data_IF_936199524640
#
_entry.id   IF_936199524640
#
_cell.length_a   1.000
_cell.length_b   1.000
_cell.length_c   1.000
_cell.angle_alpha   90.00
_cell.angle_beta   90.00
_cell.angle_gamma   90.00
#
_symmetry.space_group_name_H-M   'P 1'
#
loop_
_entity.id
_entity.type
_entity.pdbx_description
1 polymer ?
#
# COMPACT_ATOMS: atom_id res chain seq x y z
N UNK A 1 -14.93 -10.36 19.39
CA UNK A 1 -14.11 -8.89 19.04
C UNK A 1 -13.70 -9.36 17.70
N UNK A 2 -14.52 -8.87 17.11
CA UNK A 2 -13.80 -9.20 15.39
C UNK A 2 -13.06 -7.94 14.66
N UNK A 3 -12.09 -8.25 15.50
CA UNK A 3 -11.33 -6.76 14.91
C UNK A 3 -10.40 -6.90 13.48
N UNK A 4 -11.38 -6.33 12.50
CA UNK A 4 -11.08 -6.72 11.07
C UNK A 4 -9.91 -5.82 10.69
N UNK A 5 -8.45 -6.47 10.95
CA UNK A 5 -7.27 -5.54 10.92
C UNK A 5 -7.23 -5.89 9.46
N UNK A 6 -7.05 -4.83 8.45
CA UNK A 6 -6.70 -4.80 7.10
C UNK A 6 -5.17 -5.01 6.70
N UNK A 7 -5.28 -5.89 6.00
CA UNK A 7 -3.78 -6.25 5.98
C UNK A 7 -3.54 -5.77 4.51
N UNK A 8 -2.42 -4.42 4.77
CA UNK A 8 -1.30 -3.80 3.09
C UNK A 8 -0.32 -3.88 3.11
N UNK A 9 0.41 -4.14 2.08
CA UNK A 9 1.75 -4.78 1.30
C UNK A 9 1.64 -3.44 0.56
N UNK A 10 2.84 -3.17 0.73
CA UNK A 10 3.15 -2.14 -0.07
C UNK A 10 4.49 -2.65 -0.79
N UNK A 11 4.13 -2.91 -1.91
CA UNK A 11 5.58 -3.04 -3.03
C UNK A 11 6.62 -1.80 -3.64
N UNK A 12 7.72 -1.99 -3.03
CA UNK A 12 8.21 -0.70 -3.25
C UNK A 12 9.99 -1.49 -4.05
N UNK A 13 11.00 -0.68 -3.84
CA UNK A 13 12.22 -0.63 -4.25
C UNK A 13 12.80 0.20 -3.02
N UNK A 14 14.06 -0.13 -2.53
CA UNK A 14 14.43 0.45 -1.60
C UNK A 14 15.35 2.01 -2.16
N UNK A 15 15.84 2.91 -1.60
CA UNK A 15 16.11 4.11 -2.08
C UNK A 15 14.49 4.66 -3.00
N UNK A 16 13.72 4.62 -2.92
CA UNK A 16 12.53 5.60 -3.61
C UNK A 16 11.48 6.42 -2.39
N UNK A 17 12.19 7.82 -2.72
CA UNK A 17 11.33 8.94 -1.74
C UNK A 17 9.93 8.75 -2.14
N UNK A 18 9.11 8.17 -3.06
CA UNK A 18 7.65 8.41 -3.17
C UNK A 18 7.17 6.56 -2.45
N UNK A 19 8.17 5.76 -2.32
CA UNK A 19 7.81 4.71 -1.70
C UNK A 19 7.87 5.20 0.08
N UNK A 20 8.96 5.54 0.61
CA UNK A 20 8.88 6.29 1.72
C UNK A 20 7.73 7.14 1.77
N UNK A 21 7.34 8.22 1.25
CA UNK A 21 5.87 8.87 1.12
C UNK A 21 4.82 8.26 1.47
N UNK A 22 4.44 7.22 0.76
CA UNK A 22 3.36 6.55 0.51
C UNK A 22 3.24 5.14 1.86
N UNK A 23 4.55 4.82 2.65
CA UNK A 23 4.77 4.23 3.36
C UNK A 23 4.19 5.13 4.88
N UNK A 24 4.88 6.11 4.81
CA UNK A 24 4.77 7.27 5.95
C UNK A 24 3.08 7.61 5.80
N UNK A 25 2.52 7.87 4.66
CA UNK A 25 0.63 7.94 4.52
C UNK A 25 0.01 6.50 5.00
N UNK A 26 0.44 5.53 5.15
CA UNK A 26 0.17 4.51 5.40
C UNK A 26 0.13 4.08 7.00
N UNK A 27 1.14 4.54 7.61
CA UNK A 27 1.97 4.25 8.85
C UNK A 27 0.93 5.49 9.77
N UNK A 28 0.15 6.98 9.13
CA UNK A 28 -0.22 7.88 9.51
C UNK A 28 -1.71 6.82 10.07
N UNK A 29 -2.63 6.49 8.59
CA UNK A 29 -3.77 5.52 8.26
C UNK A 29 -3.92 4.50 9.45
N UNK A 30 -2.83 4.11 10.04
CA UNK A 30 -2.77 2.67 10.97
C UNK A 30 -3.20 3.42 12.40
N UNK A 31 -2.86 4.81 12.66
CA UNK A 31 -3.31 5.47 13.92
C UNK A 31 -5.02 5.86 13.88
N UNK A 32 -5.49 6.14 12.66
CA UNK A 32 -6.88 6.20 12.71
C UNK A 32 -7.43 4.57 12.22
N UNK A 33 -7.15 3.59 11.31
CA UNK A 33 -7.77 2.59 10.85
C UNK A 33 -7.06 1.18 11.85
N UNK A 34 -7.79 -0.14 12.24
CA UNK A 34 -6.83 -1.32 12.50
C UNK A 34 -6.39 -1.51 11.29
N UNK A 35 -5.03 -1.78 11.19
CA UNK A 35 -4.66 -2.13 10.12
C UNK A 35 -3.08 -2.67 10.17
N UNK A 36 -2.40 -3.58 9.39
CA UNK A 36 -1.01 -4.05 9.24
C UNK A 36 -0.53 -3.86 7.69
N UNK A 37 0.74 -3.49 8.49
CA UNK A 37 1.56 -2.93 6.75
C UNK A 37 2.99 -3.60 7.09
N UNK A 38 3.05 -4.25 6.06
CA UNK A 38 3.96 -5.01 5.06
C UNK A 38 4.76 -4.11 3.57
N UNK A 39 5.97 -4.48 3.79
CA UNK A 39 6.68 -3.61 2.85
C UNK A 39 7.37 -4.85 2.34
N UNK A 40 7.38 -5.03 0.75
CA UNK A 40 7.90 -5.83 0.23
C UNK A 40 8.57 -5.37 -0.72
N UNK A 41 10.09 -5.82 -1.07
CA UNK A 41 11.36 -5.42 -2.21
C UNK A 41 11.10 -6.05 -3.00
N UNK A 42 10.55 -5.36 -4.30
CA UNK A 42 10.51 -5.99 -5.40
C UNK A 42 11.63 -6.64 -5.79
N UNK A 43 12.74 -5.98 -5.50
CA UNK A 43 14.27 -6.22 -6.25
C UNK A 43 14.66 -7.55 -5.49
N UNK A 44 13.98 -8.28 -4.40
CA UNK A 44 14.21 -9.63 -4.22
C UNK A 44 13.79 -10.54 -4.56
N UNK A 45 12.98 -10.00 -5.48
CA UNK A 45 11.89 -11.03 -6.19
C UNK A 45 12.17 -11.01 -7.64
N UNK A 46 12.84 -11.85 -8.45
CA UNK A 46 12.62 -11.66 -9.53
C UNK A 46 11.15 -11.74 -10.44
N UNK A 47 10.43 -12.57 -10.16
CA UNK A 47 9.02 -12.56 -10.78
C UNK A 47 8.30 -10.96 -10.33
N UNK A 48 8.54 -10.73 -8.60
CA UNK A 48 7.72 -9.32 -8.70
C UNK A 48 8.41 -8.17 -9.17
N UNK A 49 9.58 -8.58 -9.43
CA UNK A 49 10.55 -7.33 -9.96
C UNK A 49 9.53 -7.37 -11.48
N UNK A 50 9.72 -8.12 -12.27
CA UNK A 50 9.63 -8.45 -13.77
C UNK A 50 8.01 -7.65 -14.12
N UNK A 51 6.87 -8.20 -12.74
CA UNK A 51 5.51 -7.41 -13.08
C UNK A 51 5.41 -5.96 -12.81
N UNK A 52 6.09 -5.85 -11.61
CA UNK A 52 5.75 -4.45 -11.02
C UNK A 52 6.73 -3.74 -11.24
N UNK A 53 7.78 -3.72 -11.48
CA UNK A 53 9.26 -2.16 -11.74
C UNK A 53 8.68 -1.44 -12.72
N UNK A 54 7.98 -0.90 -13.68
CA UNK A 54 6.75 -0.13 -13.99
C UNK A 54 5.96 0.50 -13.71
N UNK A 55 5.75 0.05 -12.27
CA UNK A 55 4.69 1.11 -11.59
C UNK A 55 4.65 0.25 -10.45
N UNK A 56 5.85 0.49 -9.47
CA UNK A 56 6.24 0.84 -8.02
C UNK A 56 5.74 2.57 -7.76
N UNK A 57 5.60 2.50 -6.61
CA UNK A 57 4.73 1.85 -5.46
C UNK A 57 3.36 0.99 -5.81
N UNK A 58 3.09 -0.14 -5.50
CA UNK A 58 2.48 -0.94 -5.95
C UNK A 58 1.80 -1.15 -4.10
N UNK A 59 0.35 -0.48 -4.03
CA UNK A 59 -0.30 -0.82 -2.51
C UNK A 59 -1.31 -1.89 -3.07
N UNK A 60 -1.28 -2.70 -2.01
CA UNK A 60 -2.47 -4.38 -1.39
C UNK A 60 -2.87 -3.98 -0.68
N UNK A 61 -4.30 -4.12 -0.53
CA UNK A 61 -5.08 -4.05 1.11
C UNK A 61 -6.01 -5.57 0.53
N UNK A 62 -5.62 -6.32 1.47
CA UNK A 62 -6.57 -7.80 2.05
C UNK A 62 -5.93 -8.63 0.58
N UNK A 63 -4.90 -8.75 -0.02
CA UNK A 63 -4.28 -9.35 -1.22
C UNK A 63 -4.91 -8.57 -2.31
N UNK A 64 -5.85 -7.41 -2.70
CA UNK A 64 -6.18 -6.90 -3.61
C UNK A 64 -5.20 -5.81 -3.37
N UNK A 65 -5.18 -5.42 -5.28
CA UNK A 65 -3.98 -4.15 -5.74
C UNK A 65 -4.92 -3.10 -5.84
N UNK A 66 -5.13 -2.04 -4.78
CA UNK A 66 -5.42 -0.53 -4.85
C UNK A 66 -4.84 0.34 -5.62
N UNK A 67 -3.57 0.52 -5.44
CA UNK A 67 -2.90 2.01 -5.98
C UNK A 67 -1.61 1.14 -6.76
N UNK A 68 -1.78 1.63 -8.03
CA UNK A 68 -0.62 1.23 -8.74
C UNK A 68 0.11 2.51 -9.51
N UNK A 69 1.51 3.44 -8.76
CA UNK A 69 1.70 4.48 -9.34
C UNK A 69 2.51 4.18 -11.03
N UNK A 70 1.86 4.29 -11.78
CA UNK A 70 2.50 4.20 -13.55
C UNK A 70 2.71 5.87 -13.82
N UNK A 71 2.21 6.85 -13.10
CA UNK A 71 2.57 8.53 -13.69
C UNK A 71 2.40 9.14 -12.69
N UNK A 72 1.59 8.86 -11.41
CA UNK A 72 0.95 10.37 -10.59
C UNK A 72 1.44 9.32 -9.21
N UNK A 73 1.57 10.60 -8.77
CA UNK A 73 2.25 10.37 -7.09
C UNK A 73 0.88 10.05 -6.09
N UNK A 74 0.85 8.82 -5.87
CA UNK A 74 -0.54 8.75 -4.49
C UNK A 74 -0.15 9.47 -3.55
N UNK A 75 -1.55 10.07 -2.99
CA UNK A 75 -1.81 10.95 -2.23
C UNK A 75 -2.20 10.52 -0.70
N UNK A 76 -1.74 10.78 0.74
CA UNK A 76 -2.65 10.05 1.75
C UNK A 76 -4.19 10.48 1.71
N UNK A 77 -4.86 11.27 1.05
CA UNK A 77 -6.44 11.59 0.86
C UNK A 77 -6.59 10.52 0.22
N UNK A 78 -6.04 9.63 -1.10
CA UNK A 78 -6.72 8.67 -2.15
C UNK A 78 -6.83 7.45 -1.19
N UNK A 79 -5.59 7.52 -0.55
CA UNK A 79 -5.11 5.83 0.54
C UNK A 79 -6.65 6.35 1.14
N UNK A 80 -7.03 7.42 2.16
CA UNK A 80 -7.65 7.66 3.29
C UNK A 80 -8.67 6.97 2.49
N UNK A 81 -9.60 7.60 1.55
CA UNK A 81 -10.47 7.20 1.35
C UNK A 81 -11.00 5.75 0.48
N UNK A 82 -9.95 4.75 0.06
CA UNK A 82 -10.12 3.70 -0.09
C UNK A 82 -9.85 2.68 1.37
N UNK A 83 -9.03 3.18 2.23
CA UNK A 83 -9.58 2.42 3.65
C UNK A 83 -10.79 2.62 3.97
N UNK A 84 -11.47 3.83 3.87
CA UNK A 84 -13.06 4.35 4.42
C UNK A 84 -13.60 3.40 3.63
N UNK A 85 -13.67 3.41 2.69
CA UNK A 85 -14.73 2.54 1.32
C UNK A 85 -14.86 0.72 2.16
N UNK A 86 -13.89 0.32 2.77
CA UNK A 86 -13.43 -0.91 2.96
C UNK A 86 -14.14 -1.09 3.99
N UNK A 87 -14.05 -0.12 4.82
CA UNK A 87 -13.85 -0.76 6.25
C UNK A 87 -16.26 -0.26 6.00
N UNK A 88 -16.32 0.49 5.39
CA UNK A 88 -17.86 0.55 5.36
C UNK A 88 -18.38 -0.15 4.79
N UNK A 89 -17.98 -1.43 4.56
CA UNK A 89 -18.65 -2.46 3.65
C UNK A 89 -18.99 -4.06 4.65
N UNK A 90 -18.39 -3.72 5.85
CA UNK A 90 -18.21 -4.55 6.45
C UNK A 90 -19.76 -4.50 7.53
#
# INVERSE_FOLDING_TARGET
MNNKQLEVVLYGRKKCHLCDDVELAIRSLAEEFPLQLHIVDIESDAQLHEEMMLVIPVVAIDGEVVFRSITHVVTIEELRAEFRKRQLTS
#
